data_IF_823712253969
#
_entry.id   IF_823712253969
#
_cell.length_a   1.000
_cell.length_b   1.000
_cell.length_c   1.000
_cell.angle_alpha   90.00
_cell.angle_beta   90.00
_cell.angle_gamma   90.00
#
_symmetry.space_group_name_H-M   'P 1'
#
loop_
_entity.id
_entity.type
_entity.pdbx_description
1 polymer ?
#
# COMPACT_ATOMS: atom_id res chain seq x y z
N UNK A 1 -1.33 -0.14 10.23
CA UNK A 1 -1.85 -1.00 9.33
C UNK A 1 -2.98 -0.31 7.80
N UNK A 2 -3.82 -0.42 8.54
CA UNK A 2 -5.01 0.41 7.58
C UNK A 2 -4.94 1.45 7.12
N UNK A 3 -4.07 2.21 7.88
CA UNK A 3 -3.89 4.24 7.59
C UNK A 3 -2.80 4.05 6.07
N UNK A 4 -1.83 3.20 6.37
CA UNK A 4 -0.93 3.23 5.12
C UNK A 4 -1.79 2.99 4.31
N UNK A 5 -2.50 1.83 3.89
CA UNK A 5 -3.30 1.39 2.95
C UNK A 5 -4.45 2.29 2.07
N UNK A 6 -5.19 2.80 3.55
CA UNK A 6 -5.71 4.73 3.05
C UNK A 6 -5.21 5.19 2.64
N UNK A 7 -3.76 5.56 2.74
CA UNK A 7 -2.94 6.57 1.76
C UNK A 7 -2.37 6.03 0.49
N UNK A 8 -2.46 5.26 -0.06
CA UNK A 8 -1.95 4.48 -0.80
C UNK A 8 -3.13 4.47 -2.10
N UNK A 9 -4.46 4.38 -0.82
CA UNK A 9 -5.86 4.13 -1.62
C UNK A 9 -6.10 5.86 -2.62
N UNK A 10 -5.49 6.85 -1.91
CA UNK A 10 -5.92 8.05 -2.12
C UNK A 10 -4.47 8.83 -2.67
N UNK A 11 -3.67 7.88 -3.33
CA UNK A 11 -2.17 8.12 -4.65
C UNK A 11 -1.15 9.02 -3.59
N UNK A 12 -1.00 8.41 -2.23
CA UNK A 12 0.48 9.28 -1.57
C UNK A 12 1.34 8.26 -2.54
N UNK A 13 2.11 8.82 -2.80
CA UNK A 13 3.55 8.18 -3.23
C UNK A 13 4.48 8.03 -1.94
N UNK A 14 5.21 6.42 -1.76
CA UNK A 14 6.41 6.60 -0.90
C UNK A 14 7.38 7.22 -1.36
N UNK A 15 8.46 7.99 -0.64
CA UNK A 15 10.06 8.03 -1.00
C UNK A 15 10.51 6.20 -0.57
N UNK A 16 11.94 6.33 -1.25
CA UNK A 16 12.30 5.24 -1.77
C UNK A 16 12.46 4.36 -0.29
N UNK A 17 13.23 4.97 0.67
CA UNK A 17 12.84 4.32 2.00
C UNK A 17 11.48 3.75 2.10
N UNK A 18 11.13 4.60 2.42
CA UNK A 18 9.56 3.81 2.79
C UNK A 18 8.62 3.19 1.78
N UNK A 19 9.19 3.20 0.57
CA UNK A 19 9.15 2.12 -0.64
C UNK A 19 9.27 1.05 -0.39
N UNK A 20 10.82 0.67 -0.01
CA UNK A 20 11.43 -0.44 0.09
C UNK A 20 11.04 -1.26 1.27
N UNK A 21 10.88 -0.54 2.58
CA UNK A 21 9.96 -0.81 3.54
C UNK A 21 8.99 -1.63 3.68
N UNK A 22 7.40 -0.88 2.56
CA UNK A 22 6.26 -1.19 2.31
C UNK A 22 6.64 -2.48 1.55
N UNK A 23 7.65 -2.47 0.68
CA UNK A 23 8.08 -3.92 -0.37
C UNK A 23 8.16 -5.11 0.62
N UNK A 24 8.69 -4.61 1.37
CA UNK A 24 9.57 -5.85 2.52
C UNK A 24 8.52 -6.37 3.26
N UNK A 25 7.64 -5.61 3.72
CA UNK A 25 6.04 -6.00 4.40
C UNK A 25 5.10 -6.58 3.89
N UNK A 26 5.62 -6.69 2.05
CA UNK A 26 4.43 -7.11 1.26
C UNK A 26 3.14 -6.38 1.41
N UNK A 27 3.09 -5.19 1.91
CA UNK A 27 1.69 -4.18 2.01
C UNK A 27 1.36 -4.39 0.55
N UNK A 28 2.02 -4.48 -0.48
CA UNK A 28 1.41 -3.86 -1.69
C UNK A 28 0.21 -4.98 -2.47
N UNK A 29 1.00 -6.28 -2.59
CA UNK A 29 -0.08 -7.39 -2.36
C UNK A 29 -1.45 -7.43 -1.58
N UNK A 30 -1.23 -6.49 0.14
CA UNK A 30 -2.77 -6.41 0.80
C UNK A 30 -3.14 -5.33 0.04
N UNK A 31 -2.81 -4.60 -0.56
CA UNK A 31 -3.47 -3.66 -1.40
C UNK A 31 -3.43 -4.02 -2.66
N UNK A 32 -3.28 -4.62 -3.66
CA UNK A 32 -4.05 -5.09 -4.61
C UNK A 32 -5.29 -6.08 -4.69
N UNK A 33 -5.07 -6.72 -3.72
CA UNK A 33 -6.34 -7.55 -3.20
C UNK A 33 -7.57 -6.80 -2.21
N UNK A 34 -7.17 -5.70 -1.66
CA UNK A 34 -7.52 -4.75 -1.90
C UNK A 34 -9.20 -4.14 -2.89
N UNK A 35 -8.78 -4.01 -3.64
CA UNK A 35 -8.94 -3.17 -4.52
C UNK A 35 -9.56 -4.05 -5.48
N UNK A 36 -9.05 -5.50 -5.58
CA UNK A 36 -10.34 -6.54 -6.13
C UNK A 36 -11.69 -6.42 -5.52
N UNK A 37 -11.49 -6.57 -3.91
CA UNK A 37 -12.73 -6.94 -3.48
C UNK A 37 -13.91 -5.00 -3.70
N UNK A 38 -13.30 -3.98 -3.66
CA UNK A 38 -14.39 -2.56 -3.96
C UNK A 38 -14.37 -2.45 -5.65
N UNK A 39 -14.14 -3.50 -6.55
CA UNK A 39 -14.15 -3.58 -7.93
C UNK A 39 -15.62 -3.70 -8.36
#
# INVERSE_FOLDING_TARGET
>A
VPLILEFLEKGAQPTETVYDILKRAEIFKEFRLNQTKFN
#
